data_IF_198564828431
#
_entry.id   IF_198564828431
#
_cell.length_a   1.000
_cell.length_b   1.000
_cell.length_c   1.000
_cell.angle_alpha   90.00
_cell.angle_beta   90.00
_cell.angle_gamma   90.00
#
_symmetry.space_group_name_H-M   'P 1'
#
loop_
_entity.id
_entity.type
_entity.pdbx_description
1 polymer ?
#
# COMPACT_ATOMS: atom_id res chain seq x y z
N UNK A 1 7.51 15.96 -23.20
CA UNK A 1 5.77 16.52 -22.80
C UNK A 1 6.69 18.03 -23.05
N UNK A 2 5.44 18.57 -23.05
CA UNK A 2 4.98 19.74 -22.90
C UNK A 2 4.80 20.56 -21.61
N UNK A 3 5.19 21.22 -20.80
CA UNK A 3 4.59 21.08 -19.60
C UNK A 3 3.66 22.37 -19.85
N UNK A 4 2.42 22.34 -18.85
CA UNK A 4 1.12 23.18 -19.06
C UNK A 4 1.51 24.94 -18.54
N UNK A 5 1.44 25.69 -18.97
CA UNK A 5 1.65 27.10 -18.90
C UNK A 5 0.74 27.70 -18.21
N UNK A 6 1.25 28.90 -17.41
CA UNK A 6 0.18 29.65 -16.79
C UNK A 6 -0.42 31.03 -17.21
N UNK A 7 -1.34 31.46 -16.40
CA UNK A 7 -1.86 33.09 -16.94
C UNK A 7 -2.61 33.83 -15.98
N UNK A 8 -3.30 35.13 -15.47
CA UNK A 8 -3.47 35.92 -14.69
C UNK A 8 -5.45 36.80 -15.35
N UNK A 9 -5.94 37.24 -14.32
CA UNK A 9 -7.16 38.12 -14.74
C UNK A 9 -7.56 39.58 -14.68
N UNK A 10 -8.05 39.89 -15.30
CA UNK A 10 -8.59 41.91 -14.93
C UNK A 10 -9.83 41.59 -13.98
N UNK A 11 -10.05 42.45 -13.80
CA UNK A 11 -11.10 43.21 -12.59
C UNK A 11 -12.59 42.88 -13.51
N UNK A 12 -12.62 43.06 -14.78
CA UNK A 12 -14.25 42.27 -15.35
C UNK A 12 -14.38 41.33 -15.70
N UNK A 13 -12.61 40.32 -15.61
CA UNK A 13 -12.77 38.71 -16.16
C UNK A 13 -13.21 38.05 -15.00
N UNK A 14 -12.87 38.68 -13.60
CA UNK A 14 -13.45 38.17 -12.63
C UNK A 14 -14.90 38.47 -11.53
N UNK A 15 -15.49 38.70 -12.55
CA UNK A 15 -17.07 39.52 -12.19
C UNK A 15 -17.87 38.25 -13.08
N UNK A 16 -17.56 37.76 -14.14
CA UNK A 16 -18.16 37.10 -14.88
C UNK A 16 -16.95 35.94 -15.08
N UNK A 17 -16.88 35.27 -14.73
CA UNK A 17 -16.27 33.87 -14.51
C UNK A 17 -16.32 33.01 -15.58
N UNK A 18 -17.50 32.38 -16.22
CA UNK A 18 -18.41 32.17 -17.65
C UNK A 18 -18.02 32.18 -18.87
N UNK A 19 -17.61 33.71 -18.99
CA UNK A 19 -17.77 34.09 -20.20
C UNK A 19 -16.74 34.03 -21.46
N UNK A 20 -15.40 34.19 -20.27
CA UNK A 20 -14.06 33.91 -20.94
C UNK A 20 -12.69 33.78 -20.09
N UNK A 21 -12.71 33.27 -18.66
CA UNK A 21 -11.91 33.32 -17.85
C UNK A 21 -11.61 31.74 -17.58
N UNK A 22 -12.89 30.79 -17.45
CA UNK A 22 -12.01 29.75 -17.31
C UNK A 22 -11.22 28.70 -18.08
N UNK A 23 -12.00 29.26 -19.61
CA UNK A 23 -11.13 29.30 -20.60
C UNK A 23 -9.71 29.79 -20.83
N UNK A 24 -9.28 30.50 -20.11
CA UNK A 24 -7.87 31.02 -20.07
C UNK A 24 -7.89 30.87 -18.44
N UNK A 25 -6.89 30.13 -18.11
CA UNK A 25 -6.21 30.03 -16.49
C UNK A 25 -7.35 29.13 -15.97
N UNK A 26 -6.95 28.05 -15.40
CA UNK A 26 -5.58 27.57 -14.54
C UNK A 26 -5.85 28.68 -13.42
N UNK A 27 -5.06 28.89 -12.49
CA UNK A 27 -5.36 29.56 -11.55
C UNK A 27 -4.66 30.89 -11.65
N UNK A 28 -5.61 31.95 -11.68
CA UNK A 28 -5.40 33.58 -11.33
C UNK A 28 -6.35 34.02 -10.69
N UNK A 29 -6.22 34.96 -10.00
CA UNK A 29 -6.62 35.58 -8.60
C UNK A 29 -6.81 34.59 -7.53
N UNK A 30 -6.59 34.66 -6.37
CA UNK A 30 -6.43 34.73 -5.43
C UNK A 30 -6.17 33.08 -4.32
N UNK A 31 -5.27 33.30 -4.10
CA UNK A 31 -5.30 31.95 -2.85
C UNK A 31 -6.35 32.00 -2.18
N UNK A 32 -7.66 30.85 -1.96
CA UNK A 32 -8.55 30.42 -0.68
C UNK A 32 -7.91 30.64 0.48
N UNK A 33 -8.41 31.37 1.04
CA UNK A 33 -8.09 30.66 2.61
C UNK A 33 -8.46 29.46 3.40
N UNK A 34 -7.71 28.60 3.55
CA UNK A 34 -7.72 26.95 3.91
C UNK A 34 -8.80 26.93 5.13
N UNK A 35 -9.97 27.24 5.01
CA UNK A 35 -10.97 26.69 6.28
C UNK A 35 -10.55 25.46 7.11
N UNK A 36 -9.97 24.72 6.44
CA UNK A 36 -9.58 23.27 7.33
C UNK A 36 -8.80 23.52 8.51
N UNK A 37 -9.40 22.91 9.81
CA UNK A 37 -8.71 22.95 11.14
C UNK A 37 -7.71 21.52 10.67
N UNK A 38 -6.46 21.94 11.27
CA UNK A 38 -5.29 21.20 11.67
C UNK A 38 -5.75 20.45 12.21
N UNK A 39 -6.67 19.93 13.15
CA UNK A 39 -7.07 18.66 13.84
C UNK A 39 -7.69 17.93 12.81
N UNK A 40 -8.07 18.03 11.89
CA UNK A 40 -8.99 17.65 11.34
C UNK A 40 -8.75 16.42 10.78
N UNK A 41 -9.35 14.87 11.24
CA UNK A 41 -8.80 13.45 10.83
C UNK A 41 -10.19 13.01 9.68
N UNK A 42 -9.19 12.29 8.98
CA UNK A 42 -9.78 11.82 7.92
C UNK A 42 -9.58 10.41 7.29
N UNK A 43 -10.33 9.08 7.06
CA UNK A 43 -10.05 7.97 6.70
C UNK A 43 -9.46 7.99 5.12
N UNK A 44 -7.86 7.53 5.03
CA UNK A 44 -7.28 7.49 3.61
C UNK A 44 -7.22 6.31 3.52
N UNK A 45 -7.71 6.36 1.90
CA UNK A 45 -7.31 5.07 1.12
C UNK A 45 -6.08 4.76 0.77
N UNK A 46 -6.01 3.51 0.73
CA UNK A 46 -5.17 3.06 0.10
C UNK A 46 -5.07 2.34 -0.90
N UNK A 47 -3.78 2.93 -2.21
CA UNK A 47 -3.99 2.50 -3.25
C UNK A 47 -2.79 1.77 -3.81
N UNK A 48 -3.23 0.71 -4.04
CA UNK A 48 -2.29 -0.64 -4.11
C UNK A 48 -1.63 -0.43 -5.29
N UNK A 49 -0.81 0.42 -5.94
CA UNK A 49 -0.46 0.58 -6.85
C UNK A 49 0.16 -0.54 -7.43
N UNK A 50 0.84 -1.82 -6.85
CA UNK A 50 1.43 -2.99 -7.74
C UNK A 50 0.13 -3.91 -7.90
N UNK A 51 -1.16 -3.41 -7.42
CA UNK A 51 -1.74 -3.78 -8.00
C UNK A 51 -2.87 -3.40 -8.98
N UNK A 52 -2.17 -1.88 -9.75
CA UNK A 52 -3.53 -0.89 -11.02
C UNK A 52 -1.92 -0.77 -11.95
N UNK A 53 -2.81 -1.52 -12.89
CA UNK A 53 -2.83 -1.60 -14.72
C UNK A 53 -1.51 -2.79 -14.46
N UNK A 54 -1.78 -3.46 -16.01
CA UNK A 54 -0.99 -5.20 -16.07
C UNK A 54 -0.07 -5.32 -15.33
N UNK A 55 0.67 -5.50 -14.44
CA UNK A 55 2.29 -5.46 -13.66
C UNK A 55 2.56 -6.93 -13.28
N UNK A 56 2.44 -7.71 -14.33
CA UNK A 56 3.02 -9.09 -14.25
C UNK A 56 4.76 -8.79 -13.73
N UNK A 57 4.92 -9.49 -12.93
CA UNK A 57 6.42 -9.30 -12.28
C UNK A 57 6.65 -10.13 -11.44
N UNK A 58 7.84 -10.31 -10.83
CA UNK A 58 8.34 -11.28 -9.38
C UNK A 58 6.82 -12.01 -8.13
N UNK A 59 6.81 -10.15 -7.69
CA UNK A 59 5.09 -10.25 -6.73
C UNK A 59 4.49 -11.21 -7.06
N UNK A 60 3.53 -10.85 -8.44
CA UNK A 60 2.59 -11.45 -8.89
C UNK A 60 3.08 -12.91 -9.21
N UNK A 61 3.72 -13.44 -9.30
CA UNK A 61 4.33 -15.17 -10.03
C UNK A 61 4.40 -15.31 -8.62
N UNK A 62 5.48 -15.30 -7.34
CA UNK A 62 5.27 -15.17 -5.98
C UNK A 62 4.07 -15.69 -4.82
N UNK A 63 3.18 -14.19 -5.57
CA UNK A 63 1.70 -14.60 -4.46
C UNK A 63 0.72 -15.25 -4.98
N UNK A 64 1.25 -15.91 -6.58
CA UNK A 64 0.09 -16.86 -7.40
C UNK A 64 1.09 -18.30 -6.85
N UNK A 65 2.25 -18.53 -6.88
CA UNK A 65 2.68 -19.79 -5.91
C UNK A 65 2.21 -20.06 -4.59
N UNK A 66 2.01 -19.02 -3.70
CA UNK A 66 1.48 -18.91 -2.19
C UNK A 66 0.15 -18.92 -2.28
N UNK A 67 -0.61 -18.77 -3.38
CA UNK A 67 -2.63 -18.68 -3.92
C UNK A 67 -2.54 -19.86 -4.02
N UNK A 68 -1.60 -21.19 -5.20
CA UNK A 68 -1.81 -21.73 -5.07
C UNK A 68 -1.37 -23.47 -4.18
N UNK A 69 -0.71 -23.11 -3.42
CA UNK A 69 -0.13 -23.90 -2.45
C UNK A 69 -1.03 -23.52 -1.25
N UNK A 70 -1.69 -22.82 -0.37
CA UNK A 70 -2.36 -22.58 0.19
C UNK A 70 -3.95 -23.29 -0.73
N UNK A 71 -4.32 -23.41 -1.70
CA UNK A 71 -5.33 -23.97 -2.12
C UNK A 71 -4.76 -25.82 -1.60
N UNK A 72 -3.92 -26.02 -1.98
CA UNK A 72 -3.31 -27.59 -1.81
C UNK A 72 -3.93 -27.78 -0.26
N UNK A 73 -3.72 -26.57 1.04
CA UNK A 73 -3.78 -27.25 2.06
C UNK A 73 -5.49 -26.83 2.46
N UNK A 74 -6.09 -26.64 1.40
CA UNK A 74 -7.47 -25.95 1.97
C UNK A 74 -7.90 -24.99 2.64
N UNK A 75 -6.80 -24.00 2.40
CA UNK A 75 -7.13 -22.40 3.43
C UNK A 75 -7.28 -21.64 1.80
N UNK A 76 -8.28 -21.41 1.88
CA UNK A 76 -9.58 -20.28 1.13
C UNK A 76 -8.99 -19.11 1.61
N UNK A 77 -8.35 -18.04 0.69
CA UNK A 77 -7.72 -16.88 0.73
C UNK A 77 -8.74 -15.93 -0.24
N UNK A 78 -10.07 -16.13 0.24
CA UNK A 78 -11.05 -15.17 -0.65
C UNK A 78 -10.68 -13.28 -0.42
N UNK A 79 -10.41 -13.40 0.52
CA UNK A 79 -9.75 -11.90 1.13
C UNK A 79 -8.69 -11.29 1.70
N UNK A 80 -6.97 -10.93 1.16
CA UNK A 80 -6.11 -10.53 1.60
C UNK A 80 -6.10 -10.21 2.94
N UNK A 81 -5.56 -10.47 4.23
CA UNK A 81 -5.51 -9.89 5.37
C UNK A 81 -4.83 -8.48 5.64
N UNK A 82 -5.53 -7.98 6.35
CA UNK A 82 -5.57 -6.79 7.10
C UNK A 82 -5.47 -6.17 8.13
N UNK A 83 -4.29 -4.91 8.18
CA UNK A 83 -3.86 -4.36 9.67
C UNK A 83 -4.20 -3.10 9.30
N UNK A 84 -4.72 -2.48 10.56
CA UNK A 84 -5.43 -1.26 9.97
C UNK A 84 -5.90 -0.65 9.20
N UNK A 85 -6.82 -1.27 8.31
CA UNK A 85 -7.31 -1.07 6.68
C UNK A 85 -6.29 -1.41 6.16
N UNK A 86 -5.01 -1.87 6.21
CA UNK A 86 -4.00 -1.78 5.21
C UNK A 86 -3.94 -3.28 5.01
N UNK A 87 -4.09 -4.21 3.19
CA UNK A 87 -4.18 -5.37 2.93
C UNK A 87 -2.37 -5.54 3.05
N UNK A 88 -2.04 -7.10 3.68
CA UNK A 88 -0.62 -7.06 3.70
C UNK A 88 -0.31 -7.81 2.57
N UNK A 89 0.55 -7.11 1.97
CA UNK A 89 1.08 -7.92 0.43
C UNK A 89 2.12 -9.07 1.32
N UNK A 90 1.47 -9.98 0.62
CA UNK A 90 2.13 -11.69 1.34
C UNK A 90 3.68 -12.04 0.90
N UNK A 91 3.95 -11.58 -0.46
CA UNK A 91 5.34 -11.59 -1.21
C UNK A 91 6.39 -10.62 -0.44
N UNK A 92 5.51 -9.65 0.03
CA UNK A 92 6.91 -8.55 0.61
C UNK A 92 7.25 -8.65 2.01
N UNK A 93 5.87 -9.22 2.54
CA UNK A 93 5.98 -10.01 4.16
C UNK A 93 7.27 -10.47 4.08
N UNK A 94 7.27 -12.07 3.45
CA UNK A 94 7.89 -13.10 2.95
C UNK A 94 9.10 -12.23 2.74
N UNK A 95 9.60 -11.62 1.74
CA UNK A 95 10.87 -11.31 1.55
C UNK A 95 11.46 -9.65 3.05
N UNK A 96 10.75 -9.41 3.39
CA UNK A 96 11.14 -8.84 4.44
C UNK A 96 11.30 -9.04 5.99
N UNK A 97 10.71 -10.32 5.95
CA UNK A 97 10.92 -11.05 7.03
C UNK A 97 12.41 -11.82 6.95
N UNK A 98 12.38 -12.44 5.51
CA UNK A 98 14.06 -12.89 4.98
C UNK A 98 15.02 -11.87 5.24
N UNK A 99 14.92 -10.68 4.92
CA UNK A 99 16.14 -9.16 5.16
C UNK A 99 16.25 -8.99 6.75
N UNK A 100 15.05 -9.32 7.86
CA UNK A 100 15.24 -9.69 8.51
C UNK A 100 15.91 -11.25 9.40
N UNK A 101 16.82 -11.80 8.53
CA UNK A 101 17.02 -13.03 9.07
C UNK A 101 16.39 -14.36 9.18
N UNK A 102 14.96 -14.35 8.63
CA UNK A 102 14.14 -15.48 8.53
C UNK A 102 13.21 -15.35 10.24
N UNK A 103 12.21 -16.52 10.07
CA UNK A 103 11.32 -16.18 11.14
C UNK A 103 12.12 -16.26 12.29
N UNK A 104 12.69 -17.34 12.90
CA UNK A 104 13.20 -17.88 13.77
C UNK A 104 13.94 -16.32 14.40
N UNK A 105 14.56 -15.41 13.94
CA UNK A 105 15.66 -14.49 14.29
C UNK A 105 14.74 -13.43 14.19
N UNK A 106 13.38 -13.29 13.65
CA UNK A 106 12.39 -11.99 14.15
C UNK A 106 11.83 -12.36 15.23
N UNK A 107 11.48 -14.02 15.69
CA UNK A 107 11.09 -14.32 17.00
C UNK A 107 11.51 -14.19 17.92
N UNK A 108 12.63 -14.67 17.90
CA UNK A 108 13.87 -14.73 18.96
C UNK A 108 14.24 -13.03 19.31
N UNK A 109 14.66 -12.04 18.42
CA UNK A 109 14.83 -11.13 18.84
C UNK A 109 13.79 -9.96 18.67
N UNK A 110 12.77 -10.49 18.60
CA UNK A 110 11.26 -9.51 19.02
C UNK A 110 11.58 -8.49 17.59
N UNK A 111 11.99 -8.49 16.07
CA UNK A 111 12.01 -7.72 15.33
C UNK A 111 10.95 -7.88 14.40
N UNK A 112 9.92 -8.03 15.15
CA UNK A 112 8.44 -7.78 14.03
C UNK A 112 8.43 -6.02 14.29
N UNK A 113 8.56 -5.18 15.22
CA UNK A 113 8.43 -4.05 14.86
C UNK A 113 9.19 -3.65 14.02
N UNK A 114 10.45 -4.13 13.44
CA UNK A 114 11.38 -3.73 12.45
C UNK A 114 10.63 -3.93 11.17
N UNK A 115 10.30 -5.21 10.94
CA UNK A 115 9.18 -5.86 9.92
C UNK A 115 8.19 -4.99 9.61
N UNK A 116 7.03 -4.91 10.51
CA UNK A 116 6.12 -3.77 10.78
C UNK A 116 6.76 -2.27 10.47
N UNK A 117 7.67 -1.78 10.50
CA UNK A 117 7.69 -0.21 10.55
C UNK A 117 8.69 -0.53 8.66
N UNK A 118 8.62 -1.06 8.15
CA UNK A 118 9.44 -1.60 6.75
C UNK A 118 8.14 -1.94 6.08
N UNK A 119 7.19 -2.81 6.33
CA UNK A 119 5.86 -2.74 5.48
C UNK A 119 5.41 -1.56 5.61
N UNK A 120 5.66 -0.34 6.56
CA UNK A 120 4.90 0.97 6.80
C UNK A 120 3.42 0.75 7.18
N UNK A 121 3.40 -0.20 8.24
CA UNK A 121 1.84 -0.26 9.11
C UNK A 121 1.56 0.31 9.96
N UNK A 122 0.83 1.34 9.65
CA UNK A 122 0.30 2.46 11.23
C UNK A 122 0.74 1.89 12.34
N UNK A 123 1.82 2.80 13.16
CA UNK A 123 1.82 2.26 14.53
C UNK A 123 0.55 2.86 15.14
N UNK A 124 -0.52 3.23 15.06
CA UNK A 124 -1.74 3.93 15.24
C UNK A 124 -2.59 1.93 15.65
N UNK A 125 -2.12 0.91 14.93
CA UNK A 125 -2.37 -1.03 14.60
C UNK A 125 -2.15 -0.80 16.04
N UNK A 126 -2.49 -0.98 16.93
CA UNK A 126 -1.94 -1.67 18.37
C UNK A 126 -1.38 -2.88 18.15
N UNK A 127 -2.73 -3.85 17.41
CA UNK A 127 -2.30 -5.30 16.86
C UNK A 127 -1.31 -5.08 15.84
N UNK A 128 -1.21 -4.57 15.42
CA UNK A 128 0.27 -4.90 14.43
C UNK A 128 1.04 -5.95 13.83
N UNK A 129 1.70 -6.19 15.53
CA UNK A 129 2.67 -7.15 15.48
C UNK A 129 2.12 -8.74 15.39
N UNK A 130 1.29 -8.23 16.54
CA UNK A 130 1.09 -10.21 16.58
C UNK A 130 0.07 -10.72 15.25
N UNK A 131 -0.92 -9.68 14.56
CA UNK A 131 -1.36 -9.99 13.07
C UNK A 131 -0.41 -10.36 12.24
N UNK A 132 0.76 -9.59 12.30
CA UNK A 132 2.16 -9.88 11.34
C UNK A 132 2.57 -11.51 11.39
N UNK A 133 2.55 -11.82 12.58
CA UNK A 133 2.83 -12.93 13.41
C UNK A 133 1.53 -13.86 12.77
N UNK A 134 1.17 -13.69 13.51
CA UNK A 134 -0.37 -14.75 12.39
C UNK A 134 -0.42 -14.70 11.39
N UNK A 135 -0.77 -13.81 10.43
CA UNK A 135 -0.52 -13.87 9.05
C UNK A 135 1.00 -14.60 8.25
N UNK A 136 1.94 -14.59 9.36
CA UNK A 136 2.73 -15.36 8.51
C UNK A 136 3.03 -16.94 8.69
N UNK A 137 2.53 -17.45 9.96
CA UNK A 137 2.17 -18.42 10.06
C UNK A 137 1.00 -19.25 9.49
N UNK A 138 0.16 -18.58 9.38
CA UNK A 138 -1.07 -18.80 8.59
C UNK A 138 -0.42 -19.08 7.43
N UNK A 139 -0.31 -18.03 6.37
CA UNK A 139 -0.38 -17.85 5.09
C UNK A 139 1.20 -18.06 4.39
N UNK A 140 2.27 -17.97 5.21
CA UNK A 140 3.87 -17.69 4.43
C UNK A 140 4.81 -19.46 5.48
N UNK A 141 4.18 -19.68 6.51
CA UNK A 141 5.16 -20.72 6.78
C UNK A 141 5.31 -21.69 6.52
N UNK A 142 4.06 -22.55 5.99
CA UNK A 142 3.58 -23.53 4.71
C UNK A 142 4.27 -23.07 3.34
N UNK A 143 4.54 -22.21 2.89
CA UNK A 143 5.53 -21.64 1.89
C UNK A 143 6.80 -21.53 2.05
N UNK A 144 7.49 -20.86 3.14
CA UNK A 144 8.61 -20.59 3.66
C UNK A 144 9.27 -22.26 3.99
N UNK A 145 8.70 -23.54 4.14
CA UNK A 145 9.01 -25.07 4.00
C UNK A 145 8.98 -25.26 3.22
N UNK A 146 8.97 -24.92 1.20
CA UNK A 146 8.69 -25.67 0.82
C UNK A 146 10.67 -25.17 -0.49
N UNK A 147 10.98 -26.27 -1.12
CA UNK A 147 12.36 -26.12 -1.66
C UNK A 147 12.24 -24.92 -2.74
N UNK A 148 13.20 -24.70 -3.50
CA UNK A 148 13.35 -23.64 -4.62
C UNK A 148 12.55 -23.90 -6.04
N UNK A 149 12.56 -25.16 -6.13
CA UNK A 149 11.92 -25.84 -7.24
C UNK A 149 10.25 -26.29 -6.98
N UNK A 150 9.97 -26.42 -5.89
CA UNK A 150 8.21 -26.10 -5.27
C UNK A 150 7.56 -24.84 -5.59
N UNK A 151 8.40 -23.70 -5.64
CA UNK A 151 8.43 -22.62 -5.80
C UNK A 151 8.10 -21.96 -6.89
N UNK A 152 8.52 -22.34 -7.75
CA UNK A 152 8.79 -22.03 -8.92
C UNK A 152 7.35 -22.18 -10.34
N UNK A 153 6.64 -23.42 -10.02
CA UNK A 153 5.52 -23.61 -10.13
C UNK A 153 4.14 -23.10 -10.21
#
# INVERSE_FOLDING_TARGET
>A
MVGSAHLLPNEKEFQEPSSRYIEKIRPSAGTPECKLNDDMRFTAYNQYVHKMLHRWGPNVKEMVAIRKYLATQSVSMQQLPLIGGIEVDLPRLYSTVQQCGGLSEVIEKKRWPRVADLMKIPRLAQDRLTKLDDIYCKYLLPYDTLSHDERLV
#
